data_IF_889642236121
#
_entry.id   IF_889642236121
#
_cell.length_a   1.000
_cell.length_b   1.000
_cell.length_c   1.000
_cell.angle_alpha   90.00
_cell.angle_beta   90.00
_cell.angle_gamma   90.00
#
_symmetry.space_group_name_H-M   'P 1'
#
loop_
_entity.id
_entity.type
_entity.pdbx_description
1 polymer ?
#
# COMPACT_ATOMS: atom_id res chain seq x y z
N UNK A 1 1.89 11.84 6.63
CA UNK A 1 0.67 11.13 6.19
C UNK A 1 1.01 9.80 5.95
N UNK A 2 0.47 8.45 5.79
CA UNK A 2 1.42 7.19 5.44
C UNK A 2 -0.16 6.01 4.94
N UNK A 3 0.74 5.54 4.18
CA UNK A 3 -0.26 4.73 2.99
C UNK A 3 0.61 3.39 2.17
N UNK A 4 0.13 2.45 2.33
CA UNK A 4 1.10 1.82 1.45
C UNK A 4 0.05 0.51 0.64
N UNK A 5 1.03 -0.48 -0.40
CA UNK A 5 0.29 -1.23 -0.76
C UNK A 5 1.82 -2.54 -1.50
N UNK A 6 1.32 -3.73 -1.43
CA UNK A 6 2.73 -4.76 -1.83
C UNK A 6 1.64 -5.78 -3.05
N UNK A 7 2.54 -6.24 -3.81
CA UNK A 7 1.59 -7.23 -4.62
C UNK A 7 2.72 -8.55 -5.00
N UNK A 8 2.41 -9.06 -4.32
CA UNK A 8 3.23 -10.56 -5.28
C UNK A 8 3.25 -10.71 -6.15
N UNK A 9 3.90 -10.72 -7.22
CA UNK A 9 4.22 -10.80 -8.70
C UNK A 9 4.03 -12.38 -9.31
N UNK A 10 4.36 -13.50 -8.05
CA UNK A 10 4.12 -14.57 -8.83
C UNK A 10 2.70 -15.03 -9.33
N UNK A 11 1.76 -14.63 -8.33
CA UNK A 11 0.63 -14.65 -8.59
C UNK A 11 -0.12 -13.74 -9.60
N UNK A 12 0.13 -12.53 -9.47
CA UNK A 12 -0.13 -11.53 -9.94
C UNK A 12 0.21 -10.99 -11.83
N UNK A 13 1.15 -11.79 -12.10
CA UNK A 13 1.49 -11.88 -13.23
C UNK A 13 0.76 -12.50 -14.34
N UNK A 14 0.51 -14.39 -13.63
CA UNK A 14 -0.72 -15.31 -13.90
C UNK A 14 -2.18 -14.84 -13.99
N UNK A 15 -2.28 -13.73 -13.74
CA UNK A 15 -3.81 -13.88 -13.35
C UNK A 15 -4.78 -13.07 -14.81
N UNK A 16 -3.94 -12.46 -16.02
CA UNK A 16 -3.77 -11.66 -17.01
C UNK A 16 -5.08 -10.95 -16.93
N UNK A 17 -5.29 -10.08 -15.74
CA UNK A 17 -6.36 -8.74 -16.01
C UNK A 17 -6.03 -7.90 -16.71
N UNK A 18 -5.16 -7.80 -17.58
CA UNK A 18 -5.06 -6.60 -18.32
C UNK A 18 -6.22 -6.99 -19.89
N UNK A 19 -6.36 -8.10 -19.67
CA UNK A 19 -7.51 -8.50 -21.01
C UNK A 19 -8.88 -8.32 -20.22
N UNK A 20 -8.82 -8.16 -19.37
CA UNK A 20 -10.47 -8.17 -18.51
C UNK A 20 -11.02 -6.67 -18.41
N UNK A 21 -11.45 -6.39 -19.79
CA UNK A 21 -11.94 -4.66 -20.31
C UNK A 21 -13.02 -4.42 -19.33
N UNK A 22 -13.97 -5.15 -18.54
CA UNK A 22 -14.46 -5.03 -17.63
C UNK A 22 -14.02 -4.59 -16.47
N UNK A 23 -13.12 -5.31 -16.42
CA UNK A 23 -12.09 -5.01 -14.82
C UNK A 23 -11.38 -3.20 -14.79
N UNK A 24 -10.81 -3.27 -16.48
CA UNK A 24 -10.12 -2.37 -15.85
C UNK A 24 -11.00 -0.57 -16.33
N UNK A 25 -11.84 -0.76 -17.05
CA UNK A 25 -13.07 0.25 -17.12
C UNK A 25 -13.86 0.53 -15.66
N UNK A 26 -13.39 -0.56 -14.76
CA UNK A 26 -13.96 -0.44 -13.46
C UNK A 26 -13.10 0.05 -11.98
N UNK A 27 -11.75 0.27 -12.67
CA UNK A 27 -10.49 0.48 -11.84
C UNK A 27 -9.42 1.45 -12.48
N UNK A 28 -10.00 1.64 -13.86
CA UNK A 28 -8.50 2.66 -14.22
C UNK A 28 -9.39 3.77 -15.23
N UNK A 29 -9.02 5.11 -15.13
CA UNK A 29 -9.11 5.64 -15.77
C UNK A 29 -8.93 5.39 -17.49
N UNK A 30 -9.39 6.27 -18.45
CA UNK A 30 -9.36 5.90 -19.88
C UNK A 30 -7.56 6.19 -20.46
N UNK A 31 -6.61 7.23 -19.95
CA UNK A 31 -5.78 7.60 -20.14
C UNK A 31 -4.91 6.47 -18.96
N UNK A 32 -5.18 5.74 -17.89
CA UNK A 32 -4.74 4.68 -17.29
C UNK A 32 -4.49 3.40 -18.17
N UNK A 33 -5.86 3.29 -18.60
CA UNK A 33 -5.83 2.15 -19.85
C UNK A 33 -4.96 1.96 -20.79
N UNK A 34 -4.87 3.11 -21.76
CA UNK A 34 -3.94 3.36 -22.64
C UNK A 34 -2.96 3.14 -22.42
N UNK A 35 -2.40 3.80 -20.72
CA UNK A 35 -0.98 3.35 -20.81
C UNK A 35 -0.35 1.76 -20.66
N UNK A 36 -1.54 1.01 -19.76
CA UNK A 36 -1.07 -0.37 -19.68
C UNK A 36 -1.49 -0.95 -20.61
N UNK A 37 -2.31 -0.74 -21.83
CA UNK A 37 -2.43 -1.51 -23.17
C UNK A 37 -1.31 -0.87 -23.99
N UNK A 38 -0.72 0.14 -23.50
CA UNK A 38 0.46 0.46 -24.84
C UNK A 38 1.93 0.19 -23.85
N UNK A 39 1.99 -0.69 -22.94
CA UNK A 39 2.95 -1.06 -21.81
C UNK A 39 3.81 -2.19 -22.82
N UNK A 40 5.15 -1.88 -22.33
CA UNK A 40 5.61 -3.19 -22.87
C UNK A 40 5.62 -4.47 -21.90
N UNK A 41 5.08 -4.31 -20.63
CA UNK A 41 4.62 -5.49 -19.99
C UNK A 41 2.92 -4.67 -19.41
N UNK A 42 1.71 -5.12 -19.85
CA UNK A 42 0.71 -4.70 -19.65
C UNK A 42 0.07 -4.74 -18.05
N UNK A 43 0.16 -5.80 -17.86
CA UNK A 43 -0.01 -6.61 -16.39
C UNK A 43 0.70 -6.71 -15.34
N UNK A 44 2.18 -6.06 -15.83
CA UNK A 44 2.82 -5.34 -14.55
C UNK A 44 2.48 -3.92 -14.27
N UNK A 45 2.56 -3.30 -15.38
CA UNK A 45 1.81 -1.73 -15.29
C UNK A 45 0.55 -1.80 -14.90
N UNK A 46 -0.85 -2.58 -14.86
CA UNK A 46 -1.77 -2.55 -14.52
C UNK A 46 -1.76 -2.65 -12.65
N UNK A 47 -0.91 -3.40 -12.50
CA UNK A 47 -0.14 -3.92 -10.72
C UNK A 47 0.36 -3.00 -10.12
N UNK A 48 0.94 -2.20 -11.20
CA UNK A 48 1.85 -1.15 -10.45
C UNK A 48 1.09 -0.05 -9.99
N UNK A 49 -0.26 0.42 -11.76
CA UNK A 49 -1.40 1.53 -10.94
C UNK A 49 -1.90 1.26 -9.65
N UNK A 50 -2.67 -0.27 -9.75
CA UNK A 50 -3.07 -0.77 -8.53
C UNK A 50 -2.82 -0.65 -7.64
N UNK A 51 -1.42 -0.56 -7.14
CA UNK A 51 -0.26 -0.25 -5.93
C UNK A 51 -0.30 0.79 -5.64
N UNK A 52 -0.64 1.66 -6.68
CA UNK A 52 -0.29 3.39 -6.22
C UNK A 52 -1.50 4.02 -5.78
N UNK A 53 -2.91 3.52 -6.45
CA UNK A 53 -4.30 4.32 -6.13
C UNK A 53 -4.72 3.26 -4.26
N UNK A 54 -4.15 2.07 -3.98
CA UNK A 54 -4.50 1.81 -2.73
C UNK A 54 -3.45 2.18 -1.66
N UNK A 55 -2.69 2.17 -1.99
CA UNK A 55 -1.12 3.39 -1.44
C UNK A 55 -1.65 4.82 -0.94
N UNK A 56 -2.16 5.50 -1.88
CA UNK A 56 -3.21 6.65 -2.29
C UNK A 56 -4.30 6.66 -1.06
N UNK A 57 -4.77 5.60 -1.42
CA UNK A 57 -6.15 5.52 -0.98
C UNK A 57 -6.33 5.44 0.80
N UNK A 58 -4.95 4.68 1.15
CA UNK A 58 -4.55 4.11 2.54
C UNK A 58 -4.46 5.69 3.56
N UNK A 59 -3.50 6.40 2.08
CA UNK A 59 -3.40 7.53 2.95
C UNK A 59 -4.39 8.73 3.13
N UNK A 60 -5.05 8.34 2.05
CA UNK A 60 -6.21 9.88 1.71
C UNK A 60 -7.60 9.43 3.03
N UNK A 61 -7.70 8.12 2.97
CA UNK A 61 -8.84 7.49 4.49
C UNK A 61 -8.01 8.04 5.41
N UNK A 62 -7.12 7.72 5.88
CA UNK A 62 -5.59 8.33 7.19
C UNK A 62 -6.11 9.90 7.42
N UNK A 63 -6.54 10.74 5.91
CA UNK A 63 -5.95 12.37 6.45
C UNK A 63 -7.04 12.94 6.60
N UNK A 64 -7.97 11.67 6.22
CA UNK A 64 -9.88 12.66 6.52
C UNK A 64 -10.66 11.87 7.45
N UNK A 65 -9.97 10.36 8.18
CA UNK A 65 -10.99 9.45 8.94
C UNK A 65 -11.86 9.30 8.25
N UNK A 66 -11.84 8.37 7.24
CA UNK A 66 -12.91 8.29 6.59
C UNK A 66 -13.45 6.66 6.51
N UNK A 67 -14.84 6.16 6.47
CA UNK A 67 -15.18 4.61 6.17
C UNK A 67 -14.95 4.39 5.17
N UNK A 68 -14.40 2.66 5.46
CA UNK A 68 -13.80 1.80 4.16
C UNK A 68 -15.04 2.42 2.86
N UNK A 69 -14.65 2.66 1.51
CA UNK A 69 -15.00 2.41 0.38
C UNK A 69 -13.97 2.12 -0.60
N UNK A 70 -14.88 1.51 -1.77
CA UNK A 70 -14.36 0.81 -2.80
C UNK A 70 -15.21 1.91 -3.86
N UNK A 71 -13.90 2.82 -4.56
CA UNK A 71 -13.76 3.74 -5.82
C UNK A 71 -12.63 3.92 -6.39
N UNK A 72 -12.02 2.83 -6.80
CA UNK A 72 -10.54 3.22 -7.11
C UNK A 72 -10.52 4.51 -8.76
N UNK A 73 -11.45 4.43 -9.51
CA UNK A 73 -11.53 5.28 -10.29
C UNK A 73 -12.02 7.02 -9.78
N UNK A 74 -11.69 7.30 -8.68
CA UNK A 74 -11.67 8.25 -7.92
C UNK A 74 -9.86 8.34 -8.29
N UNK A 75 -9.00 7.93 -7.99
CA UNK A 75 -7.85 8.04 -7.55
C UNK A 75 -6.97 7.62 -8.93
N UNK A 76 -6.48 8.32 -9.70
CA UNK A 76 -5.98 8.85 -10.83
C UNK A 76 -4.71 8.82 -10.63
N UNK A 77 -3.87 8.15 -10.91
CA UNK A 77 -2.55 8.07 -11.13
C UNK A 77 -1.83 8.73 -12.23
N UNK A 78 -0.59 8.84 -12.25
CA UNK A 78 0.01 9.63 -13.42
C UNK A 78 1.95 9.39 -12.74
N UNK A 79 2.38 8.50 -13.80
CA UNK A 79 4.05 7.99 -13.47
C UNK A 79 4.93 9.31 -13.94
N UNK A 80 5.58 9.52 -13.32
CA UNK A 80 7.20 10.26 -13.78
C UNK A 80 7.92 9.21 -15.31
N UNK A 81 8.06 10.19 -16.04
CA UNK A 81 8.75 9.27 -17.05
C UNK A 81 9.90 8.89 -16.84
N UNK A 82 10.82 9.34 -15.31
CA UNK A 82 11.91 9.01 -15.86
C UNK A 82 12.16 7.67 -14.22
N UNK A 83 11.26 7.38 -13.51
CA UNK A 83 11.16 6.37 -12.58
C UNK A 83 9.27 5.34 -12.26
N UNK A 84 9.93 4.55 -11.97
CA UNK A 84 8.21 4.34 -11.26
C UNK A 84 7.46 4.80 -10.25
N UNK A 85 7.76 5.60 -9.77
CA UNK A 85 7.02 6.56 -8.32
C UNK A 85 6.43 7.75 -9.76
N UNK A 86 5.51 8.52 -8.72
CA UNK A 86 4.81 9.53 -9.23
C UNK A 86 4.07 10.23 -8.63
N UNK A 87 2.53 9.80 -9.08
CA UNK A 87 1.43 10.64 -8.21
C UNK A 87 -0.08 10.04 -8.32
N UNK A 88 -0.56 10.07 -7.27
CA UNK A 88 -2.27 9.95 -7.50
C UNK A 88 -3.01 11.04 -6.68
N UNK A 89 -4.00 11.46 -7.78
CA UNK A 89 -4.59 12.31 -7.58
C UNK A 89 -6.40 11.72 -6.90
N UNK A 90 -6.53 12.95 -6.41
CA UNK A 90 -8.32 12.53 -5.92
C UNK A 90 -9.28 13.72 -4.93
N UNK A 91 -10.37 14.19 -5.77
CA UNK A 91 -10.64 15.03 -5.18
C UNK A 91 -9.61 16.65 -5.17
N UNK A 92 -9.66 17.52 -4.56
CA UNK A 92 -8.73 18.43 -4.15
C UNK A 92 -6.85 18.15 -3.84
N UNK A 93 -6.81 16.47 -3.91
CA UNK A 93 -5.37 15.93 -3.19
C UNK A 93 -4.22 15.11 -4.12
N UNK A 94 -3.31 15.45 -4.14
CA UNK A 94 -2.35 14.98 -4.42
C UNK A 94 -1.33 14.02 -3.92
N UNK A 95 -1.07 12.81 -3.57
CA UNK A 95 -0.60 12.10 -3.02
C UNK A 95 0.93 11.41 -4.39
N UNK A 96 1.79 11.70 -4.10
CA UNK A 96 3.50 11.60 -4.01
C UNK A 96 3.41 10.30 -3.24
N UNK A 97 3.61 9.37 -4.87
CA UNK A 97 3.73 7.96 -4.90
C UNK A 97 5.17 7.38 -5.03
N UNK A 98 6.09 6.58 -3.98
CA UNK A 98 7.14 5.88 -4.36
C UNK A 98 6.68 4.86 -4.74
N UNK A 99 7.25 4.29 -5.53
CA UNK A 99 7.30 2.31 -5.96
C UNK A 99 8.60 1.79 -6.48
N UNK A 100 8.64 1.15 -5.39
CA UNK A 100 9.58 -0.27 -5.57
C UNK A 100 9.02 -1.36 -6.65
N UNK A 101 9.93 -1.72 -7.06
CA UNK A 101 9.60 -2.85 -8.42
C UNK A 101 10.65 -3.65 -8.48
N UNK A 102 10.54 -5.01 -8.03
CA UNK A 102 11.47 -6.43 -7.84
C UNK A 102 11.09 -7.33 -8.85
N UNK A 103 11.61 -8.30 -8.92
CA UNK A 103 11.32 -9.43 -9.64
C UNK A 103 10.00 -10.16 -8.71
N UNK A 104 10.00 -10.04 -7.75
CA UNK A 104 9.08 -10.76 -6.89
C UNK A 104 7.80 -9.41 -6.46
N UNK A 105 7.94 -8.63 -6.85
CA UNK A 105 6.50 -7.55 -5.74
C UNK A 105 7.17 -6.36 -6.48
N UNK A 106 5.64 -5.51 -6.00
CA UNK A 106 5.56 -4.39 -6.39
C UNK A 106 4.80 -3.74 -4.96
N UNK A 107 5.91 -2.67 -4.19
CA UNK A 107 5.58 -2.36 -3.30
C UNK A 107 5.63 -0.42 -3.61
N UNK A 108 4.24 -0.14 -3.37
CA UNK A 108 4.17 1.62 -3.28
C UNK A 108 3.73 1.83 -1.79
N UNK A 109 4.17 3.48 -2.13
CA UNK A 109 4.13 3.75 -0.34
C UNK A 109 3.66 5.55 -0.47
N UNK A 110 2.94 6.04 0.34
CA UNK A 110 2.64 7.53 0.48
C UNK A 110 3.36 8.04 1.78
N UNK A 111 4.08 8.75 2.07
CA UNK A 111 4.81 9.33 3.00
C UNK A 111 5.31 10.94 3.44
N UNK A 112 5.22 11.54 4.01
CA UNK A 112 5.39 12.64 3.95
C UNK A 112 6.91 13.13 4.36
N UNK A 113 7.61 12.51 5.14
CA UNK A 113 9.27 13.01 5.23
C UNK A 113 10.11 11.71 5.95
N UNK A 114 10.16 11.04 6.85
CA UNK A 114 10.52 10.10 7.46
C UNK A 114 9.70 8.88 7.65
N UNK A 115 10.03 7.72 7.45
CA UNK A 115 9.12 6.48 7.63
C UNK A 115 10.20 5.25 7.49
N UNK A 116 9.71 4.54 8.69
CA UNK A 116 10.21 2.99 8.80
C UNK A 116 9.38 2.31 8.11
N UNK A 117 9.93 1.44 7.10
CA UNK A 117 9.05 0.67 6.12
C UNK A 117 9.75 -0.51 6.17
N UNK A 118 9.08 -1.65 6.30
CA UNK A 118 9.82 -3.32 6.23
C UNK A 118 8.54 -4.27 5.40
N UNK A 119 9.30 -4.91 4.46
CA UNK A 119 9.01 -6.08 3.71
C UNK A 119 9.20 -7.54 4.00
N UNK A 120 8.66 -8.18 4.40
CA UNK A 120 8.27 -9.49 4.86
C UNK A 120 8.23 -10.31 3.46
N UNK A 121 8.73 -11.40 3.06
CA UNK A 121 8.33 -12.84 2.60
C UNK A 121 7.48 -13.67 3.76
N UNK A 122 6.32 -14.14 3.83
CA UNK A 122 5.92 -14.60 4.27
C UNK A 122 5.45 -16.15 3.88
N UNK A 123 5.79 -17.25 3.95
CA UNK A 123 4.72 -18.33 3.11
C UNK A 123 3.61 -18.87 3.78
N UNK A 124 3.16 -17.96 4.66
CA UNK A 124 1.33 -17.86 4.72
C UNK A 124 1.28 -16.70 5.62
N UNK A 125 0.35 -15.36 5.44
CA UNK A 125 -0.10 -14.38 6.22
C UNK A 125 -0.03 -15.26 7.72
N UNK A 126 -0.20 -14.50 8.77
CA UNK A 126 -0.72 -15.11 10.12
C UNK A 126 -0.58 -13.49 10.80
N UNK A 127 -1.79 -13.31 11.68
CA UNK A 127 -1.42 -12.14 12.84
C UNK A 127 -0.76 -12.17 13.56
N UNK A 128 -0.62 -13.49 14.11
CA UNK A 128 0.50 -13.28 15.23
C UNK A 128 2.18 -13.26 14.47
N UNK A 129 2.59 -14.07 13.28
CA UNK A 129 3.78 -13.81 12.66
C UNK A 129 3.77 -12.10 12.09
N UNK A 130 2.60 -11.74 11.86
CA UNK A 130 2.40 -10.03 11.71
C UNK A 130 2.82 -9.10 13.08
N UNK A 131 2.45 -9.93 14.49
CA UNK A 131 2.61 -9.09 15.55
C UNK A 131 4.54 -9.28 16.36
N UNK A 132 4.57 -10.46 15.86
CA UNK A 132 6.44 -11.09 16.37
C UNK A 132 7.29 -10.11 15.58
N UNK A 133 6.80 -9.65 14.04
CA UNK A 133 7.49 -9.27 13.04
C UNK A 133 7.45 -7.75 13.35
N UNK A 134 6.26 -7.01 13.83
CA UNK A 134 6.18 -5.78 14.23
C UNK A 134 6.97 -5.96 16.24
N UNK A 135 6.91 -6.52 16.69
CA UNK A 135 7.95 -6.75 18.32
C UNK A 135 9.03 -6.40 17.76
N UNK A 136 9.73 -7.94 17.04
CA UNK A 136 10.81 -7.77 16.50
C UNK A 136 11.62 -5.53 15.82
N UNK A 137 10.87 -4.68 15.55
CA UNK A 137 10.87 -4.04 15.12
C UNK A 137 11.61 -3.37 15.94
N UNK A 138 10.37 -3.24 17.09
CA UNK A 138 10.50 -2.35 18.24
C UNK A 138 11.36 -2.51 19.19
N UNK A 139 12.29 -3.96 18.90
CA UNK A 139 13.05 -4.50 20.11
C UNK A 139 12.13 -5.30 22.02
N UNK A 140 11.00 -5.17 21.09
CA UNK A 140 9.51 -5.59 22.17
C UNK A 140 9.26 -7.32 21.84
N UNK A 141 9.36 -7.97 23.41
CA UNK A 141 8.22 -8.49 23.40
C UNK A 141 7.25 -8.51 22.63
N UNK A 142 6.67 -9.96 22.21
CA UNK A 142 4.97 -9.90 21.36
C UNK A 142 4.11 -9.24 21.95
N UNK A 143 3.95 -9.72 23.84
CA UNK A 143 2.76 -9.36 24.43
C UNK A 143 2.81 -7.98 24.73
N UNK A 144 3.94 -7.14 24.58
CA UNK A 144 3.46 -5.48 24.59
C UNK A 144 3.41 -4.97 23.17
N UNK A 145 2.93 -5.47 22.22
CA UNK A 145 2.85 -5.17 21.03
C UNK A 145 1.30 -5.68 20.22
N UNK A 146 0.44 -4.35 20.23
CA UNK A 146 -1.23 -4.51 19.75
C UNK A 146 -1.33 -4.18 18.66
N UNK A 147 -2.39 -4.51 17.53
CA UNK A 147 -2.85 -3.92 16.55
C UNK A 147 -3.84 -3.70 17.21
N UNK A 148 -4.63 -2.08 16.89
CA UNK A 148 -5.49 -1.38 16.74
C UNK A 148 -6.02 -0.69 15.91
N UNK A 149 -7.78 -0.91 15.27
CA UNK A 149 -7.85 -0.17 14.68
C UNK A 149 -9.29 0.73 15.19
N UNK A 150 -9.40 2.36 14.32
CA UNK A 150 -10.84 2.98 15.13
C UNK A 150 -12.02 2.18 14.62
N UNK A 151 -13.11 3.44 14.39
CA UNK A 151 -14.29 2.56 13.82
C UNK A 151 -14.60 2.66 12.14
N UNK A 152 -13.56 3.78 11.60
CA UNK A 152 -13.22 3.51 10.45
C UNK A 152 -12.15 2.24 9.64
N UNK A 153 -11.77 1.44 10.66
CA UNK A 153 -10.75 0.38 10.77
C UNK A 153 -9.51 0.70 9.60
N UNK A 154 -8.95 1.93 10.16
CA UNK A 154 -7.36 2.55 10.20
C UNK A 154 -6.95 1.94 11.18
N UNK A 155 -5.59 1.22 11.49
CA UNK A 155 -5.20 0.84 11.85
C UNK A 155 -3.98 1.64 12.42
N UNK A 156 -3.73 1.19 13.86
CA UNK A 156 -2.36 1.84 14.44
C UNK A 156 -1.67 0.81 15.35
N UNK A 157 -0.65 0.70 16.02
CA UNK A 157 -0.08 0.00 17.06
C UNK A 157 -0.35 0.30 18.39
N UNK A 158 -0.21 -0.53 19.18
CA UNK A 158 -0.06 0.32 20.55
C UNK A 158 1.10 -0.67 21.20
N UNK A 159 1.62 0.12 21.90
CA UNK A 159 3.18 -0.37 21.98
C UNK A 159 2.88 -0.09 23.78
N UNK A 160 2.92 -1.14 24.84
CA UNK A 160 2.05 -1.43 25.96
C UNK A 160 3.23 -0.71 26.91
N UNK A 161 3.92 -0.81 26.70
CA UNK A 161 5.30 -0.70 27.63
C UNK A 161 5.71 0.54 28.07
N UNK A 162 5.18 1.53 26.87
CA UNK A 162 5.30 3.31 27.00
C UNK A 162 3.80 3.60 26.65
N UNK A 163 3.35 2.91 26.70
CA UNK A 163 1.31 3.28 26.76
C UNK A 163 1.43 4.05 25.02
N UNK A 164 2.05 3.98 24.50
CA UNK A 164 2.39 4.42 23.59
C UNK A 164 1.30 4.36 21.49
N UNK A 165 0.22 4.86 21.16
CA UNK A 165 -0.45 4.40 19.96
C UNK A 165 0.60 5.22 18.88
N UNK A 166 1.10 4.30 17.53
CA UNK A 166 1.35 4.62 16.44
C UNK A 166 0.93 4.40 15.41
N UNK A 167 0.65 5.05 14.38
CA UNK A 167 -0.17 4.91 13.48
C UNK A 167 0.32 4.05 12.53
N UNK A 168 -0.13 2.69 11.66
CA UNK A 168 0.96 1.99 11.04
C UNK A 168 -0.29 1.89 9.53
N UNK A 169 0.27 1.66 8.41
CA UNK A 169 -0.64 1.48 7.19
C UNK A 169 0.16 -0.05 6.82
N UNK A 170 -0.63 -1.05 6.86
CA UNK A 170 -0.79 -2.54 6.40
C UNK A 170 -0.86 -2.55 5.03
N UNK A 171 -0.45 -3.93 4.35
CA UNK A 171 -0.66 -4.40 3.05
C UNK A 171 -0.04 -5.92 3.03
N UNK A 172 -1.06 -6.56 2.47
CA UNK A 172 -0.68 -7.84 2.45
C UNK A 172 -0.82 -8.30 0.89
N UNK A 173 -0.20 -9.45 0.53
CA UNK A 173 -0.65 -10.13 -0.73
C UNK A 173 0.53 -11.34 -1.34
N UNK A 174 -0.60 -12.57 -1.64
CA UNK A 174 0.08 -13.37 -1.57
C UNK A 174 1.32 -14.06 -0.54
N UNK A 175 2.21 -14.02 -0.84
CA UNK A 175 3.75 -14.11 0.10
C UNK A 175 4.39 -13.12 0.42
N UNK A 176 3.48 -11.77 0.46
CA UNK A 176 4.20 -10.24 0.88
C UNK A 176 3.33 -9.97 1.72
N UNK A 177 3.68 -9.66 3.43
CA UNK A 177 3.19 -8.26 4.27
C UNK A 177 4.06 -7.38 4.26
N UNK A 178 3.33 -5.89 3.89
CA UNK A 178 4.29 -4.93 3.90
C UNK A 178 3.84 -3.70 4.86
N UNK A 179 4.59 -2.89 5.26
CA UNK A 179 3.81 -1.89 6.53
C UNK A 179 5.18 -0.57 6.18
N UNK A 180 4.33 0.70 7.01
CA UNK A 180 4.70 1.53 6.92
C UNK A 180 4.38 2.49 8.30
N UNK A 181 5.77 3.02 9.04
CA UNK A 181 5.08 3.84 10.23
C UNK A 181 5.66 4.86 10.05
N UNK A 182 5.10 6.19 10.27
CA UNK A 182 5.61 7.43 10.15
C UNK A 182 7.52 7.55 11.50
N UNK A 183 8.43 8.18 11.10
CA UNK A 183 9.41 8.12 12.38
C UNK A 183 8.51 9.27 12.67
N UNK A 184 8.28 9.35 13.94
CA UNK A 184 7.70 10.89 14.72
C UNK A 184 8.74 11.54 15.38
N UNK A 185 9.61 12.43 15.29
CA UNK A 185 10.49 12.86 15.79
C UNK A 185 10.01 12.89 17.28
N UNK A 186 10.53 12.59 18.19
CA UNK A 186 10.44 12.49 19.92
C UNK A 186 10.48 13.99 20.41
#
# INVERSE_FOLDING_TARGET
>A
MIGNDIIDLSISLSSKKQENTRYLKKVFSEGEINTIKTSKHPEMALWQFWSMKEAAYKAHQRKFNLSRKLNPLQYICSLDPKSNSGFVRTNDQIYPVHTEVSEKYIHSSVHSEQNFQKIYYNDFYSEKKLLQNLASVFSLDEAFVSLLKNCNGIPSIHLKNEDKILPISLSHHGNFTAFVIPLINS
#
